data_IF_334037601294
#
_entry.id   IF_334037601294
#
_cell.length_a   1.000
_cell.length_b   1.000
_cell.length_c   1.000
_cell.angle_alpha   90.00
_cell.angle_beta   90.00
_cell.angle_gamma   90.00
#
_symmetry.space_group_name_H-M   'P 1'
#
loop_
_entity.id
_entity.type
_entity.pdbx_description
1 polymer ?
#
# COMPACT_ATOMS: atom_id res chain seq x y z
N UNK A 1 6.68 -15.21 -24.05
CA UNK A 1 6.14 -13.62 -24.15
C UNK A 1 5.55 -13.51 -23.18
N UNK A 2 5.94 -13.22 -21.86
CA UNK A 2 4.94 -12.80 -20.85
C UNK A 2 4.28 -11.74 -21.13
N UNK A 3 3.29 -11.48 -20.51
CA UNK A 3 2.41 -10.35 -20.80
C UNK A 3 2.80 -9.54 -19.29
N UNK A 4 3.35 -8.21 -19.70
CA UNK A 4 3.45 -7.11 -18.79
C UNK A 4 2.30 -6.87 -18.10
N UNK A 5 1.65 -7.61 -17.65
CA UNK A 5 0.50 -6.94 -16.42
C UNK A 5 1.58 -5.51 -16.30
N UNK A 6 0.53 -4.47 -17.16
CA UNK A 6 0.91 -3.33 -16.86
C UNK A 6 0.17 -2.71 -15.19
N UNK A 7 0.52 -3.34 -13.85
CA UNK A 7 0.61 -3.19 -12.51
C UNK A 7 1.44 -1.68 -12.62
N UNK A 8 0.65 -0.56 -12.01
CA UNK A 8 1.62 0.89 -11.66
C UNK A 8 2.73 0.49 -10.94
N UNK A 9 2.69 -0.55 -9.87
CA UNK A 9 4.07 -0.80 -9.48
C UNK A 9 4.74 -2.14 -9.71
N UNK A 10 6.03 -2.19 -9.99
CA UNK A 10 6.52 -3.93 -10.19
C UNK A 10 5.83 -4.77 -9.31
N UNK A 11 5.55 -6.16 -9.53
CA UNK A 11 5.49 -7.24 -8.77
C UNK A 11 6.65 -7.51 -7.54
N UNK A 12 7.86 -7.85 -8.16
CA UNK A 12 9.31 -8.19 -7.32
C UNK A 12 9.41 -7.05 -6.67
N UNK A 13 8.99 -5.20 -6.78
CA UNK A 13 9.23 -4.36 -5.45
C UNK A 13 7.80 -4.26 -4.76
N UNK A 14 7.15 -5.09 -5.17
CA UNK A 14 5.83 -5.46 -4.40
C UNK A 14 6.07 -6.20 -2.96
N UNK A 15 6.51 -6.65 -3.31
CA UNK A 15 7.62 -8.62 -2.55
C UNK A 15 8.63 -7.45 -1.92
N UNK A 16 9.19 -6.26 -2.06
CA UNK A 16 10.30 -6.20 -0.62
C UNK A 16 9.81 -4.79 -0.11
N UNK A 17 8.72 -4.54 -0.87
CA UNK A 17 8.14 -2.92 0.11
C UNK A 17 7.92 -3.27 1.12
N UNK A 18 8.08 -2.69 2.54
CA UNK A 18 6.95 -2.40 3.63
C UNK A 18 6.44 -1.51 4.27
N UNK A 19 5.43 -1.86 4.54
CA UNK A 19 4.79 -0.61 5.57
C UNK A 19 5.79 0.28 6.56
N UNK A 20 6.16 1.24 6.88
CA UNK A 20 7.19 2.13 7.70
C UNK A 20 6.76 1.97 8.60
N UNK A 21 5.22 2.19 8.95
CA UNK A 21 5.29 1.81 10.88
C UNK A 21 5.42 0.17 11.19
N UNK A 22 4.85 -0.36 10.01
CA UNK A 22 4.75 -1.70 10.74
C UNK A 22 6.04 -2.88 10.19
N UNK A 23 7.23 -2.44 9.42
CA UNK A 23 8.10 -2.64 9.56
C UNK A 23 8.78 -3.52 10.64
N UNK A 24 9.10 -2.35 11.74
CA UNK A 24 9.27 -2.64 12.99
C UNK A 24 8.99 -2.96 14.00
N UNK A 25 8.05 -3.75 13.78
CA UNK A 25 7.34 -4.80 14.45
C UNK A 25 7.40 -6.35 14.74
N UNK A 26 7.70 -6.14 15.85
CA UNK A 26 8.72 -8.06 16.42
C UNK A 26 7.70 -8.72 16.83
N UNK A 27 6.41 -8.02 16.74
CA UNK A 27 5.05 -9.38 17.63
C UNK A 27 3.95 -10.21 16.37
N UNK A 28 4.68 -9.84 14.93
CA UNK A 28 4.00 -10.02 13.92
C UNK A 28 4.13 -10.66 13.06
N UNK A 29 5.11 -11.45 13.57
CA UNK A 29 5.58 -12.82 12.51
C UNK A 29 7.38 -12.28 12.30
N UNK A 30 7.78 -13.41 10.76
CA UNK A 30 9.12 -13.27 10.20
C UNK A 30 9.25 -12.22 9.98
N UNK A 31 8.82 -11.32 8.96
CA UNK A 31 7.95 -10.56 8.09
C UNK A 31 7.11 -9.71 8.14
N UNK A 32 7.04 -8.77 9.22
CA UNK A 32 5.97 -7.49 9.06
C UNK A 32 6.10 -6.72 7.87
N UNK A 33 4.44 -6.09 8.25
CA UNK A 33 4.65 -5.03 7.37
C UNK A 33 4.60 -4.92 5.27
N UNK A 34 3.79 -6.33 5.25
CA UNK A 34 4.02 -6.18 3.90
C UNK A 34 2.37 -5.73 3.36
N UNK A 35 2.50 -5.05 2.35
CA UNK A 35 1.98 -4.44 1.76
C UNK A 35 1.50 -4.80 0.54
N UNK A 36 0.07 -4.65 0.35
CA UNK A 36 -0.73 -5.47 -0.98
C UNK A 36 -1.56 -4.81 -2.04
N UNK A 37 -1.46 -4.73 -2.86
CA UNK A 37 -1.90 -3.68 -4.35
C UNK A 37 -3.33 -4.29 -4.29
N UNK A 38 -3.93 -3.20 -3.95
CA UNK A 38 -5.57 -3.37 -3.80
C UNK A 38 -6.17 -1.70 -4.57
N UNK A 39 -7.00 -2.54 -5.75
CA UNK A 39 -7.81 -1.71 -6.61
C UNK A 39 -6.84 -0.95 -7.73
N UNK A 40 -5.69 -1.36 -7.78
CA UNK A 40 -4.48 -0.95 -8.87
C UNK A 40 -4.16 0.18 -8.04
N UNK A 41 -4.63 1.11 -7.48
CA UNK A 41 -3.92 2.45 -6.77
C UNK A 41 -4.29 2.46 -5.25
N UNK A 42 -3.93 1.52 -4.50
CA UNK A 42 -3.64 1.36 -3.28
C UNK A 42 -2.55 0.74 -2.62
N UNK A 43 -1.91 1.00 -1.78
CA UNK A 43 -1.04 -0.31 -0.91
C UNK A 43 -1.77 -0.29 0.89
N UNK A 44 -2.06 -1.30 1.08
CA UNK A 44 -2.55 -1.81 2.84
C UNK A 44 -1.78 -2.76 2.78
N UNK A 45 -1.63 -2.19 4.24
CA UNK A 45 -0.77 -3.25 5.24
C UNK A 45 -1.89 -3.68 5.92
N UNK A 46 -2.02 -5.59 6.01
CA UNK A 46 -2.52 -5.71 6.96
C UNK A 46 -1.90 -5.78 8.89
N UNK A 47 -0.85 -5.73 8.65
CA UNK A 47 -0.27 -5.42 10.75
C UNK A 47 -0.64 -3.83 10.87
N UNK A 48 -0.05 -2.87 10.08
CA UNK A 48 -1.22 -1.43 11.02
C UNK A 48 -2.32 -1.28 10.34
N UNK A 49 -2.62 -1.42 9.46
CA UNK A 49 -4.36 -1.63 8.71
C UNK A 49 -4.13 0.14 8.11
N UNK A 50 -3.11 0.42 7.88
CA UNK A 50 -2.81 1.93 6.92
C UNK A 50 -2.44 1.42 5.33
N UNK A 51 -3.64 2.47 4.72
CA UNK A 51 -3.51 2.08 3.55
C UNK A 51 -2.86 3.65 2.77
N UNK A 52 -1.87 3.03 1.91
CA UNK A 52 -1.51 4.40 0.88
C UNK A 52 -1.41 4.47 0.05
N UNK A 53 -2.21 5.75 -0.98
CA UNK A 53 -2.56 6.03 -2.24
C UNK A 53 -1.48 5.96 -3.08
N UNK A 54 -1.40 5.27 -4.05
CA UNK A 54 -1.06 5.27 -5.62
C UNK A 54 -1.42 6.82 -6.44
N UNK A 55 -0.25 7.77 -5.78
CA UNK A 55 -0.83 8.87 -7.11
C UNK A 55 0.17 8.90 -8.36
N UNK A 56 -0.52 9.19 -9.92
CA UNK A 56 0.64 8.76 -10.71
C UNK A 56 1.73 8.04 -10.74
N UNK A 57 1.36 6.78 -10.21
CA UNK A 57 2.21 5.74 -10.50
C UNK A 57 3.35 5.67 -9.05
N UNK A 58 3.31 6.94 -8.43
CA UNK A 58 4.22 7.16 -7.41
C UNK A 58 3.39 6.79 -5.90
N UNK A 59 3.70 5.56 -5.19
CA UNK A 59 3.54 4.94 -4.02
C UNK A 59 3.46 6.00 -2.83
N UNK A 60 2.69 6.79 -2.00
CA UNK A 60 2.42 7.85 -1.38
C UNK A 60 2.74 7.39 0.10
N UNK A 61 4.29 6.75 0.59
CA UNK A 61 4.30 6.24 1.87
C UNK A 61 4.55 7.18 2.83
N UNK A 62 3.60 8.09 3.24
CA UNK A 62 3.40 9.36 3.89
C UNK A 62 2.38 8.55 5.41
N UNK A 63 2.97 8.50 6.32
CA UNK A 63 2.19 8.27 7.45
C UNK A 63 1.23 8.71 7.81
N UNK A 64 0.91 9.91 7.77
CA UNK A 64 -0.17 11.02 7.84
C UNK A 64 -1.03 10.50 6.65
N UNK A 65 -1.10 10.37 5.15
CA UNK A 65 -1.75 9.40 4.15
C UNK A 65 -2.69 8.25 5.06
N UNK A 66 -1.60 7.62 5.09
CA UNK A 66 -2.05 5.95 5.36
C UNK A 66 -2.69 6.11 6.54
N UNK A 67 -2.47 6.90 7.26
CA UNK A 67 -3.16 7.09 8.53
C UNK A 67 -5.59 6.98 8.17
N UNK A 68 -4.87 8.04 7.69
CA UNK A 68 -6.23 8.82 7.00
C UNK A 68 -7.31 8.13 6.47
N UNK A 69 -6.83 6.85 6.09
CA UNK A 69 -7.64 5.63 5.44
C UNK A 69 -7.34 4.66 6.29
N UNK A 70 -6.81 4.73 7.10
CA UNK A 70 -6.82 2.99 8.29
C UNK A 70 -7.98 2.13 8.83
N UNK A 71 -8.93 3.66 9.08
CA UNK A 71 -10.37 3.18 9.23
C UNK A 71 -11.56 3.20 7.95
N UNK A 72 -10.93 3.28 6.79
CA UNK A 72 -12.32 3.33 5.66
C UNK A 72 -11.84 1.47 5.11
N UNK A 73 -13.08 0.64 5.24
CA UNK A 73 -12.65 -0.62 4.61
C UNK A 73 -12.02 -0.65 2.82
N UNK A 74 -11.21 -1.01 2.65
CA UNK A 74 -11.13 -1.44 1.32
C UNK A 74 -11.55 -1.25 0.44
N UNK A 75 -12.67 -1.90 0.37
CA UNK A 75 -13.99 -1.74 -0.78
C UNK A 75 -14.21 -0.49 -0.76
N UNK A 76 -14.54 0.91 0.35
CA UNK A 76 -14.66 1.77 0.02
C UNK A 76 -13.68 2.97 0.00
N UNK A 77 -12.51 2.46 -0.65
CA UNK A 77 -11.77 3.46 -0.56
C UNK A 77 -12.23 4.04 -2.30
N UNK A 78 -11.58 5.28 -2.26
CA UNK A 78 -12.13 5.91 -3.69
C UNK A 78 -10.75 5.72 -4.88
N UNK A 79 -11.23 5.21 -6.15
CA UNK A 79 -10.75 4.92 -7.22
C UNK A 79 -11.04 6.40 -8.21
N UNK A 80 -9.70 7.04 -8.86
CA UNK A 80 -8.62 7.43 -8.34
C UNK A 80 -8.56 7.64 -6.37
N UNK A 81 -7.34 7.75 -5.79
CA UNK A 81 -7.05 8.13 -4.39
C UNK A 81 -7.17 9.88 -4.61
N UNK A 82 -7.68 10.16 -3.75
CA UNK A 82 -7.72 11.84 -3.74
C UNK A 82 -6.04 12.18 -3.26
N UNK A 83 -5.39 12.96 -4.14
CA UNK A 83 -3.90 13.11 -4.30
C UNK A 83 -4.47 14.86 -3.77
N UNK A 84 -4.57 15.23 -2.56
CA UNK A 84 -3.88 16.24 -2.08
C UNK A 84 -2.45 16.70 -2.15
N UNK A 85 -1.69 17.88 -3.14
CA UNK A 85 -0.61 18.19 -3.30
C UNK A 85 -0.67 19.56 -3.34
#
# INVERSE_FOLDING_TARGET
>A
MTPSQTLPINPDLLEILRCPVAVHYTDKGTDPGRLELVQGCWLVCADSGYKYPICDGIPIMLIEEGEKWKNVAVNDLPVPPPCEY
#
